data_IF_723468449276
#
_entry.id   IF_723468449276
#
_cell.length_a   1.000
_cell.length_b   1.000
_cell.length_c   1.000
_cell.angle_alpha   90.00
_cell.angle_beta   90.00
_cell.angle_gamma   90.00
#
_symmetry.space_group_name_H-M   'P 1'
#
loop_
_entity.id
_entity.type
_entity.pdbx_description
1 polymer ?
#
# COMPACT_ATOMS: atom_id res chain seq x y z
N UNK A 1 -46.73 8.42 -0.51
CA UNK A 1 -45.94 9.16 -1.61
C UNK A 1 -44.70 9.67 -1.33
N UNK A 2 -44.15 9.02 -1.26
CA UNK A 2 -42.44 9.82 -0.91
C UNK A 2 -41.52 10.29 -2.49
N UNK A 3 -41.21 11.21 -2.99
CA UNK A 3 -40.90 11.74 -3.89
C UNK A 3 -39.61 12.17 -3.26
N UNK A 4 -38.59 11.71 -3.20
CA UNK A 4 -37.21 12.11 -2.84
C UNK A 4 -36.19 11.44 -3.88
N UNK A 5 -35.71 11.87 -5.26
CA UNK A 5 -34.70 11.75 -5.36
C UNK A 5 -34.32 13.29 -5.94
N UNK A 6 -33.67 14.47 -5.72
CA UNK A 6 -33.21 15.54 -6.32
C UNK A 6 -31.76 15.30 -7.36
N UNK A 7 -32.51 14.85 -9.18
CA UNK A 7 -30.86 14.70 -9.88
C UNK A 7 -31.00 16.55 -10.00
N UNK A 8 -29.63 16.70 -9.42
CA UNK A 8 -29.08 18.10 -9.90
C UNK A 8 -28.08 17.75 -11.21
N UNK A 9 -28.36 17.84 -12.26
CA UNK A 9 -27.69 17.54 -13.59
C UNK A 9 -27.34 19.28 -13.70
N UNK A 10 -25.62 19.19 -13.36
CA UNK A 10 -25.39 20.70 -13.90
C UNK A 10 -24.31 20.12 -15.32
N UNK A 11 -24.72 20.50 -16.17
CA UNK A 11 -24.30 20.97 -17.45
C UNK A 11 -23.15 22.39 -17.63
N UNK A 12 -22.20 21.57 -17.20
CA UNK A 12 -20.79 23.02 -17.47
C UNK A 12 -19.63 22.55 -18.38
N UNK A 13 -19.85 23.53 -19.07
CA UNK A 13 -18.56 23.16 -20.28
C UNK A 13 -18.63 22.02 -21.19
N UNK A 14 -19.91 21.30 -21.75
CA UNK A 14 -19.98 19.90 -21.87
C UNK A 14 -19.93 18.68 -21.08
N UNK A 15 -19.30 19.05 -19.58
CA UNK A 15 -19.55 17.97 -18.38
C UNK A 15 -20.73 17.41 -18.35
N UNK A 16 -21.09 16.15 -18.21
CA UNK A 16 -22.64 16.10 -17.27
C UNK A 16 -21.93 15.62 -15.94
N UNK A 17 -22.30 16.43 -14.86
CA UNK A 17 -21.96 15.71 -13.41
C UNK A 17 -23.29 15.29 -13.24
N UNK A 18 -23.45 13.84 -12.85
CA UNK A 18 -24.52 13.21 -11.60
C UNK A 18 -24.21 12.57 -11.05
N UNK A 19 -24.90 13.29 -9.75
CA UNK A 19 -24.54 13.43 -8.65
C UNK A 19 -25.63 12.21 -8.01
N UNK A 20 -25.44 10.72 -7.70
CA UNK A 20 -26.12 9.76 -7.44
C UNK A 20 -25.66 9.34 -5.82
N UNK A 21 -26.42 9.70 -5.01
CA UNK A 21 -26.21 9.31 -3.54
C UNK A 21 -24.92 9.87 -2.62
N UNK A 22 -24.65 10.67 -3.16
CA UNK A 22 -23.59 11.77 -2.83
C UNK A 22 -22.02 11.03 -3.49
N UNK A 23 -22.41 10.63 -4.43
CA UNK A 23 -21.21 10.04 -5.31
C UNK A 23 -20.79 11.01 -6.73
N UNK A 24 -20.20 12.31 -6.91
CA UNK A 24 -20.21 12.33 -7.81
C UNK A 24 -19.47 12.13 -9.28
N UNK A 25 -20.76 11.47 -9.92
CA UNK A 25 -20.12 10.65 -11.23
C UNK A 25 -19.96 11.22 -12.47
N UNK A 26 -18.60 11.78 -13.30
CA UNK A 26 -18.53 12.83 -13.77
C UNK A 26 -18.55 11.94 -15.08
N UNK A 27 -19.87 12.35 -16.03
CA UNK A 27 -20.18 11.79 -17.08
C UNK A 27 -19.83 12.44 -17.95
N UNK A 28 -18.62 12.28 -18.99
CA UNK A 28 -17.92 12.99 -20.50
C UNK A 28 -19.23 12.68 -21.33
N UNK A 29 -19.94 13.14 -21.98
CA UNK A 29 -20.77 12.10 -22.85
C UNK A 29 -19.97 12.06 -24.65
N UNK A 30 -19.86 10.55 -24.28
CA UNK A 30 -18.83 10.07 -25.27
C UNK A 30 -19.11 10.53 -26.96
N UNK A 31 -20.40 11.55 -27.04
CA UNK A 31 -20.18 12.05 -28.47
C UNK A 31 -19.40 13.32 -28.95
N UNK A 32 -19.32 14.03 -28.06
CA UNK A 32 -18.47 15.48 -27.71
C UNK A 32 -17.16 15.18 -28.20
N UNK A 33 -15.85 14.40 -27.85
CA UNK A 33 -14.27 13.83 -27.97
C UNK A 33 -14.35 12.36 -28.19
N UNK A 34 -14.50 11.44 -29.31
CA UNK A 34 -13.95 10.53 -29.41
C UNK A 34 -12.57 10.18 -29.58
N UNK A 35 -11.58 11.34 -28.95
CA UNK A 35 -10.56 11.52 -29.78
C UNK A 35 -9.87 11.67 -27.59
N UNK A 36 -11.01 11.43 -26.58
CA UNK A 36 -10.70 11.70 -25.36
C UNK A 36 -10.03 10.52 -24.36
N UNK A 37 -8.97 10.03 -23.99
CA UNK A 37 -8.63 9.11 -23.67
C UNK A 37 -9.00 8.83 -22.42
N UNK A 38 -9.10 9.53 -21.46
CA UNK A 38 -9.55 9.48 -20.09
C UNK A 38 -11.16 9.29 -20.00
N UNK A 39 -12.04 9.69 -21.13
CA UNK A 39 -13.24 9.57 -21.36
C UNK A 39 -13.76 7.92 -21.78
N UNK A 40 -12.93 7.47 -22.11
CA UNK A 40 -12.44 5.93 -22.84
C UNK A 40 -11.94 4.98 -21.92
N UNK A 41 -11.27 5.18 -20.92
CA UNK A 41 -10.77 5.07 -19.79
C UNK A 41 -12.08 4.73 -18.75
N UNK A 42 -12.47 6.17 -18.40
CA UNK A 42 -13.07 6.18 -17.43
C UNK A 42 -14.61 4.98 -17.90
N UNK A 43 -15.34 5.19 -19.35
CA UNK A 43 -16.15 4.43 -19.33
C UNK A 43 -15.67 2.83 -19.58
N UNK A 44 -14.04 2.47 -19.60
CA UNK A 44 -14.08 0.62 -19.72
C UNK A 44 -14.01 0.33 -18.24
N UNK A 45 -14.48 1.57 -17.39
CA UNK A 45 -14.28 0.94 -16.07
C UNK A 45 -15.86 1.11 -15.84
N UNK A 46 -16.65 1.31 -16.28
CA UNK A 46 -17.73 1.18 -15.67
C UNK A 46 -19.13 0.01 -16.89
N UNK A 47 -18.28 -0.04 -17.61
CA UNK A 47 -18.77 -1.55 -17.99
C UNK A 47 -18.41 -3.25 -17.76
N UNK A 48 -19.88 -3.47 -17.73
CA UNK A 48 -19.26 -4.89 -16.98
C UNK A 48 -18.99 -6.26 -18.26
N UNK A 49 -19.47 -5.81 -19.23
CA UNK A 49 -18.92 -6.77 -20.61
C UNK A 49 -17.08 -6.52 -21.07
N UNK A 50 -16.38 -7.54 -20.30
CA UNK A 50 -15.12 -7.07 -20.70
C UNK A 50 -14.95 -7.14 -21.92
N UNK A 51 -15.59 -7.54 -23.45
CA UNK A 51 -14.55 -6.94 -24.20
C UNK A 51 -14.74 -5.95 -24.84
N UNK A 52 -15.95 -5.18 -24.44
CA UNK A 52 -16.71 -3.64 -24.74
C UNK A 52 -15.55 -2.66 -23.65
N UNK A 53 -15.14 -3.37 -22.56
CA UNK A 53 -14.26 -2.41 -21.47
C UNK A 53 -12.51 -2.63 -22.27
N UNK A 54 -12.14 -3.94 -22.70
CA UNK A 54 -11.32 -3.60 -23.49
C UNK A 54 -10.92 -3.06 -24.64
N UNK A 55 -12.45 -3.04 -25.09
CA UNK A 55 -12.04 -2.46 -26.65
C UNK A 55 -11.97 -0.57 -26.49
N UNK A 56 -12.47 0.27 -25.14
CA UNK A 56 -12.73 1.28 -24.48
C UNK A 56 -10.83 1.35 -24.05
N UNK A 57 -10.30 0.37 -23.46
CA UNK A 57 -8.97 1.12 -22.66
C UNK A 57 -8.17 0.98 -23.77
N UNK A 58 -8.13 0.03 -24.99
CA UNK A 58 -7.39 -0.19 -26.12
C UNK A 58 -7.83 1.42 -27.19
N UNK A 59 -9.19 2.14 -26.54
CA UNK A 59 -9.24 3.21 -27.50
C UNK A 59 -8.20 4.51 -26.64
N UNK A 60 -8.46 4.52 -25.58
CA UNK A 60 -7.50 5.41 -24.62
C UNK A 60 -6.41 5.25 -24.64
N UNK A 61 -5.36 3.87 -24.85
CA UNK A 61 -4.04 3.80 -25.55
C UNK A 61 -3.74 4.23 -26.83
N UNK A 62 -4.77 4.44 -27.53
CA UNK A 62 -4.94 4.59 -29.16
C UNK A 62 -4.64 5.88 -29.01
N UNK A 63 -5.45 6.90 -28.14
CA UNK A 63 -5.71 7.87 -28.20
C UNK A 63 -4.16 9.11 -27.50
N UNK A 64 -4.02 8.16 -26.86
CA UNK A 64 -2.60 8.79 -25.42
C UNK A 64 -2.29 7.22 -24.98
N UNK A 65 -0.82 7.17 -25.77
CA UNK A 65 -0.18 5.84 -25.97
C UNK A 65 0.42 6.33 -24.20
N UNK A 66 0.53 7.04 -23.72
CA UNK A 66 1.49 6.85 -22.44
C UNK A 66 0.39 7.14 -21.02
N UNK A 67 -0.74 6.61 -21.53
CA UNK A 67 -2.14 6.64 -20.40
C UNK A 67 -1.98 5.17 -19.47
N UNK A 68 -1.00 6.31 -18.47
CA UNK A 68 -0.84 4.94 -16.91
C UNK A 68 -2.33 4.54 -16.67
N UNK A 69 -3.13 4.93 -16.29
CA UNK A 69 -4.16 4.32 -15.99
C UNK A 69 -5.02 3.47 -16.69
N UNK A 70 -5.24 3.61 -18.30
CA UNK A 70 -5.56 2.76 -19.04
C UNK A 70 -4.77 1.29 -19.25
N UNK A 71 -3.21 1.64 -19.04
CA UNK A 71 -2.71 0.26 -18.89
C UNK A 71 -2.90 -0.62 -17.90
N UNK A 72 -2.56 0.33 -16.86
CA UNK A 72 -3.49 -0.06 -15.39
C UNK A 72 -5.01 -1.36 -15.32
N UNK A 73 -6.02 -0.48 -15.72
CA UNK A 73 -6.70 -1.09 -16.16
C UNK A 73 -6.71 -2.01 -17.25
N UNK A 74 -6.66 -1.69 -17.98
CA UNK A 74 -6.18 -3.10 -19.22
C UNK A 74 -5.99 -4.68 -18.31
N UNK A 75 -4.52 -3.85 -17.78
CA UNK A 75 -4.04 -5.15 -16.58
C UNK A 75 -4.94 -5.97 -15.34
N UNK A 76 -5.78 -4.93 -14.75
CA UNK A 76 -6.54 -5.53 -14.41
C UNK A 76 -8.03 -6.78 -14.70
N UNK A 77 -8.62 -5.96 -15.99
CA UNK A 77 -8.92 -6.70 -16.75
C UNK A 77 -8.47 -8.33 -17.52
N UNK A 78 -7.35 -8.26 -17.48
CA UNK A 78 -6.27 -9.96 -17.79
C UNK A 78 -6.08 -10.27 -16.72
N UNK A 79 -5.76 -9.62 -15.48
CA UNK A 79 -5.91 -10.35 -14.19
C UNK A 79 -6.97 -11.13 -13.83
N UNK A 80 -7.93 -10.37 -14.29
CA UNK A 80 -9.88 -11.31 -13.77
C UNK A 80 -10.05 -12.13 -14.59
N UNK A 81 -9.38 -12.46 -16.33
CA UNK A 81 -9.57 -13.40 -16.95
C UNK A 81 -8.44 -14.47 -16.97
N UNK A 82 -7.71 -14.01 -15.88
CA UNK A 82 -6.27 -15.29 -15.55
C UNK A 82 -5.06 -15.70 -16.34
N UNK A 83 -4.98 -14.35 -17.29
CA UNK A 83 -4.07 -14.37 -18.05
C UNK A 83 -3.15 -12.76 -17.35
N UNK A 84 -1.91 -13.90 -16.61
CA UNK A 84 -1.54 -13.36 -15.51
C UNK A 84 0.18 -12.63 -15.91
N UNK A 85 0.54 -13.60 -17.09
CA UNK A 85 1.67 -12.67 -17.43
C UNK A 85 1.58 -11.69 -18.38
N UNK A 86 0.41 -11.24 -19.18
CA UNK A 86 -0.30 -10.05 -19.67
C UNK A 86 -0.30 -8.71 -18.82
N UNK A 87 -0.88 -9.34 -17.37
CA UNK A 87 -0.85 -8.35 -16.51
C UNK A 87 0.13 -7.62 -15.93
N UNK A 88 1.46 -8.49 -15.51
CA UNK A 88 2.36 -8.01 -15.24
C UNK A 88 2.88 -7.37 -16.23
N UNK A 89 2.89 -7.65 -17.25
CA UNK A 89 3.58 -6.28 -18.64
C UNK A 89 3.06 -5.81 -18.85
N UNK A 90 1.38 -5.48 -18.79
CA UNK A 90 0.59 -3.99 -18.65
C UNK A 90 0.80 -3.54 -17.23
N UNK A 91 1.56 -3.81 -15.94
CA UNK A 91 1.44 -3.10 -14.77
C UNK A 91 2.67 -2.69 -15.22
N UNK A 92 3.60 -3.24 -16.03
CA UNK A 92 5.09 -2.61 -16.01
C UNK A 92 5.31 -1.55 -17.20
N UNK A 93 4.29 -1.51 -17.99
CA UNK A 93 3.62 -0.20 -19.29
C UNK A 93 3.32 0.79 -18.06
N UNK A 94 2.24 0.87 -17.53
CA UNK A 94 1.72 1.61 -16.39
C UNK A 94 2.75 2.37 -15.56
N UNK A 95 3.35 1.86 -14.75
CA UNK A 95 4.64 2.07 -14.05
C UNK A 95 5.44 3.35 -14.76
N UNK A 96 5.83 2.32 -15.92
CA UNK A 96 7.19 3.06 -17.07
C UNK A 96 6.47 4.62 -17.34
N UNK A 97 5.18 4.56 -17.23
CA UNK A 97 4.62 5.88 -17.81
C UNK A 97 4.64 6.91 -16.35
N UNK A 98 3.91 6.44 -15.44
CA UNK A 98 3.80 6.60 -14.46
C UNK A 98 3.86 5.84 -12.97
N UNK A 99 5.07 6.55 -12.49
CA UNK A 99 6.19 5.17 -11.57
C UNK A 99 5.63 5.79 -10.16
N UNK A 100 4.50 6.46 -10.43
CA UNK A 100 3.97 6.88 -8.10
C UNK A 100 2.60 6.22 -8.64
N UNK A 101 1.83 5.31 -9.51
CA UNK A 101 0.64 4.65 -9.53
C UNK A 101 0.51 4.27 -8.33
N UNK A 102 0.09 4.14 -7.34
CA UNK A 102 -0.13 3.36 -6.28
C UNK A 102 -0.78 2.17 -6.68
N UNK A 103 -1.90 2.12 -7.04
CA UNK A 103 -2.87 0.88 -7.46
C UNK A 103 -1.61 -0.05 -8.59
N UNK A 104 -1.09 0.73 -9.67
CA UNK A 104 -0.39 -0.08 -10.38
C UNK A 104 0.84 -1.23 -9.27
N UNK A 105 2.03 0.07 -8.90
CA UNK A 105 2.34 -1.21 -7.57
C UNK A 105 2.20 -1.92 -6.59
N UNK A 106 0.63 -1.80 -6.03
CA UNK A 106 0.53 -2.54 -5.07
C UNK A 106 -0.09 -3.89 -6.07
N UNK A 107 -1.00 -3.71 -6.93
CA UNK A 107 -1.42 -4.63 -7.89
C UNK A 107 -0.20 -5.57 -8.41
N UNK A 108 0.55 -5.21 -9.05
CA UNK A 108 2.36 -5.80 -9.47
C UNK A 108 2.80 -6.63 -8.05
N UNK A 109 2.50 -5.77 -7.10
CA UNK A 109 3.64 -5.82 -5.80
C UNK A 109 3.21 -7.46 -5.14
N UNK A 110 1.57 -7.27 -5.12
CA UNK A 110 0.75 -8.56 -4.78
C UNK A 110 0.52 -9.80 -5.70
N UNK A 111 1.22 -9.47 -7.09
CA UNK A 111 1.22 -10.68 -8.57
C UNK A 111 3.00 -11.35 -8.06
N UNK A 112 3.92 -10.28 -7.40
CA UNK A 112 4.63 -11.09 -7.18
C UNK A 112 5.26 -11.56 -6.22
N UNK A 113 4.89 -11.30 -5.03
CA UNK A 113 4.50 -12.17 -4.10
C UNK A 113 3.64 -13.19 -4.25
N UNK A 114 2.84 -13.26 -5.17
CA UNK A 114 2.00 -14.56 -5.49
C UNK A 114 3.29 -15.59 -5.91
N UNK A 115 3.91 -15.03 -6.87
CA UNK A 115 4.73 -15.66 -7.73
C UNK A 115 6.12 -16.05 -7.01
N UNK A 116 6.13 -15.75 -5.40
CA UNK A 116 7.34 -16.21 -4.24
C UNK A 116 8.37 -15.39 -4.40
N UNK A 117 8.39 -13.84 -5.67
CA UNK A 117 9.20 -13.02 -5.92
C UNK A 117 9.34 -11.66 -5.23
N UNK A 118 9.33 -11.77 -3.76
CA UNK A 118 8.89 -11.15 -2.08
C UNK A 118 9.55 -9.92 -2.75
N UNK A 119 11.23 -9.88 -3.30
CA UNK A 119 11.82 -8.84 -3.19
C UNK A 119 11.71 -7.47 -3.95
N UNK A 120 10.95 -8.21 -5.48
CA UNK A 120 10.67 -7.85 -6.63
C UNK A 120 9.59 -6.58 -5.93
N UNK A 121 8.46 -7.17 -5.41
CA UNK A 121 7.85 -6.44 -4.35
C UNK A 121 7.82 -5.49 -3.44
N UNK A 122 8.58 -6.24 -2.80
CA UNK A 122 9.19 -5.01 -1.72
C UNK A 122 9.95 -3.98 -1.98
N UNK A 123 10.86 -3.92 -3.33
CA UNK A 123 11.06 -2.94 -3.93
C UNK A 123 11.00 -1.72 -4.82
N UNK A 124 9.08 -2.51 -5.39
CA UNK A 124 8.46 -1.32 -5.92
C UNK A 124 8.02 -0.93 -4.64
N UNK A 125 7.48 -1.22 -3.93
CA UNK A 125 6.63 -0.59 -2.46
C UNK A 125 7.58 0.63 -1.94
N UNK A 126 8.80 0.16 -1.52
CA UNK A 126 10.01 1.10 -1.03
C UNK A 126 10.57 2.48 -2.29
N UNK A 127 10.51 1.91 -3.63
CA UNK A 127 10.75 2.99 -4.44
C UNK A 127 9.24 4.28 -4.63
N UNK A 128 8.01 3.87 -4.28
CA UNK A 128 7.08 4.51 -4.23
C UNK A 128 7.10 5.21 -3.41
N UNK A 129 7.73 4.88 -1.77
CA UNK A 129 7.36 5.31 -0.47
C UNK A 129 8.51 6.68 -0.52
N UNK A 130 9.99 6.49 -1.47
CA UNK A 130 10.82 7.30 -1.95
C UNK A 130 10.15 8.34 -2.87
N UNK A 131 9.10 7.98 -3.41
CA UNK A 131 8.84 9.59 -4.34
C UNK A 131 7.48 10.17 -3.50
N UNK A 132 6.94 8.82 -2.76
CA UNK A 132 5.33 9.84 -2.07
C UNK A 132 5.81 9.15 -0.52
N UNK A 133 6.51 10.08 0.08
CA UNK A 133 7.15 9.65 1.37
C UNK A 133 6.19 10.00 2.85
N UNK A 134 5.23 11.29 2.06
CA UNK A 134 3.97 11.93 3.06
C UNK A 134 2.41 11.04 2.55
N UNK A 135 2.68 9.97 2.23
CA UNK A 135 1.66 9.64 1.80
C UNK A 135 0.97 8.17 2.39
N UNK A 136 -0.48 8.42 3.19
CA UNK A 136 -0.74 7.49 4.05
C UNK A 136 -1.41 6.28 3.25
N UNK A 137 -1.76 6.12 1.79
CA UNK A 137 -2.36 4.97 1.25
C UNK A 137 -0.88 4.07 1.00
N UNK A 138 0.30 4.93 0.25
CA UNK A 138 1.38 4.26 0.06
C UNK A 138 2.19 3.18 1.35
N UNK A 139 1.78 3.77 2.72
CA UNK A 139 2.06 3.36 3.70
C UNK A 139 1.32 2.03 4.09
N UNK A 140 0.03 2.15 4.05
CA UNK A 140 -0.89 1.63 4.26
C UNK A 140 -0.76 0.66 3.23
N UNK A 141 -0.43 0.56 2.03
CA UNK A 141 -0.64 -0.62 1.07
C UNK A 141 1.12 -1.68 1.27
N UNK A 142 1.57 -0.84 1.42
CA UNK A 142 3.39 -1.46 2.04
C UNK A 142 3.11 -2.54 3.07
N UNK A 143 2.20 -1.59 3.93
CA UNK A 143 2.40 -2.33 5.73
C UNK A 143 1.46 -3.94 5.19
N UNK A 144 0.42 -3.69 4.40
CA UNK A 144 -0.88 -4.68 4.17
C UNK A 144 0.09 -5.89 3.40
N UNK A 145 0.82 -5.36 2.25
CA UNK A 145 2.12 -6.60 1.87
C UNK A 145 3.22 -7.23 2.46
N UNK A 146 3.61 -6.79 3.36
CA UNK A 146 4.37 -7.38 4.59
C UNK A 146 3.84 -8.22 5.40
N UNK A 147 2.40 -7.61 5.87
CA UNK A 147 1.41 -8.65 6.68
C UNK A 147 1.38 -10.33 5.76
N UNK A 148 0.93 -9.98 4.15
CA UNK A 148 0.94 -11.49 3.50
C UNK A 148 2.31 -12.04 3.32
N UNK A 149 3.34 -11.52 3.02
CA UNK A 149 4.42 -11.98 2.78
C UNK A 149 5.09 -13.10 4.50
N UNK A 150 4.69 -12.13 5.30
CA UNK A 150 5.25 -12.92 6.51
C UNK A 150 4.45 -14.38 7.13
N UNK A 151 2.95 -14.34 6.18
CA UNK A 151 2.43 -15.80 6.39
C UNK A 151 3.79 -17.38 5.34
N UNK A 152 4.64 -16.79 4.82
CA UNK A 152 4.62 -17.68 3.84
C UNK A 152 6.77 -17.93 3.60
N UNK A 153 7.25 -17.66 4.83
CA UNK A 153 8.28 -17.67 4.97
C UNK A 153 9.86 -16.46 4.76
N UNK A 154 10.49 -16.36 5.35
CA UNK A 154 11.62 -15.77 5.37
C UNK A 154 12.23 -14.37 5.20
N UNK A 155 11.96 -13.63 6.47
CA UNK A 155 12.66 -12.53 6.34
C UNK A 155 14.16 -12.06 6.25
N UNK A 156 14.68 -12.50 5.02
CA UNK A 156 16.12 -12.84 5.23
C UNK A 156 16.88 -11.54 4.72
N UNK A 157 16.03 -10.29 4.21
CA UNK A 157 17.19 -9.24 3.43
C UNK A 157 17.33 -7.91 3.40
N UNK A 158 16.76 -7.69 4.48
CA UNK A 158 17.08 -5.98 4.61
C UNK A 158 18.31 -5.59 6.05
N UNK A 159 19.22 -7.24 5.65
CA UNK A 159 20.87 -7.00 6.13
C UNK A 159 21.75 -6.36 4.45
N UNK A 160 21.46 -6.48 3.76
CA UNK A 160 21.96 -5.80 2.33
C UNK A 160 21.40 -4.63 1.53
N UNK A 161 20.76 -3.79 1.89
CA UNK A 161 20.71 -2.45 2.27
C UNK A 161 21.19 -1.44 2.81
N UNK A 162 22.46 -1.47 2.57
CA UNK A 162 23.31 -0.12 3.03
C UNK A 162 22.86 1.06 2.40
N UNK A 163 22.32 2.01 2.66
CA UNK A 163 22.28 2.99 2.05
C UNK A 163 23.47 4.06 2.16
N UNK A 164 24.55 4.55 0.98
CA UNK A 164 25.30 5.48 0.70
C UNK A 164 25.30 6.68 2.46
N UNK A 165 26.34 6.31 3.04
CA UNK A 165 26.71 6.80 4.71
C UNK A 165 26.16 7.97 5.09
N UNK A 166 25.54 8.97 3.88
CA UNK A 166 25.41 10.35 4.02
C UNK A 166 23.91 10.57 3.64
N UNK A 167 22.77 9.85 3.48
CA UNK A 167 22.06 10.51 4.14
C UNK A 167 21.07 9.96 5.13
N UNK A 168 20.66 11.21 6.11
CA UNK A 168 20.13 10.70 7.05
C UNK A 168 18.69 9.70 6.84
N UNK A 169 18.64 8.61 7.54
CA UNK A 169 17.85 8.05 6.83
C UNK A 169 17.02 7.33 8.14
N UNK A 170 16.79 8.35 9.02
CA UNK A 170 15.52 8.53 9.89
C UNK A 170 15.29 9.73 10.39
N UNK A 171 15.37 10.29 9.15
CA UNK A 171 14.10 12.52 9.13
C UNK A 171 13.50 12.37 8.05
N UNK A 172 13.26 11.89 6.97
CA UNK A 172 12.93 11.29 5.59
C UNK A 172 11.58 10.43 6.11
N UNK A 173 11.27 8.95 6.43
CA UNK A 173 10.69 8.52 6.82
C UNK A 173 10.09 9.14 7.65
N UNK A 174 10.49 9.54 8.83
CA UNK A 174 9.57 10.06 9.93
C UNK A 174 9.06 11.29 9.66
N UNK A 175 9.45 12.14 8.61
CA UNK A 175 8.76 13.20 8.49
C UNK A 175 7.46 13.29 8.29
N UNK A 176 6.85 11.99 7.87
CA UNK A 176 5.35 11.82 7.06
C UNK A 176 4.76 11.00 7.59
N UNK A 177 4.59 10.58 8.45
CA UNK A 177 3.40 9.31 9.52
C UNK A 177 2.87 10.68 10.18
N UNK A 178 2.24 10.71 9.54
CA UNK A 178 0.82 11.62 10.48
C UNK A 178 -0.52 11.57 10.20
N UNK A 179 -0.67 9.95 10.26
CA UNK A 179 -1.50 9.46 11.08
C UNK A 179 -0.96 8.60 11.82
N UNK A 180 -1.12 8.77 13.43
CA UNK A 180 -0.52 7.98 14.21
C UNK A 180 -1.13 6.51 14.41
N UNK A 181 -2.24 6.33 14.14
CA UNK A 181 -2.72 5.18 13.19
C UNK A 181 -1.62 4.12 12.92
N UNK A 182 -1.36 4.77 11.42
CA UNK A 182 -0.28 4.17 10.55
C UNK A 182 0.82 3.86 11.33
N UNK A 183 1.39 4.87 12.37
CA UNK A 183 2.85 4.72 13.01
C UNK A 183 2.53 3.75 13.95
N UNK A 184 1.71 3.50 14.39
CA UNK A 184 1.12 2.46 15.64
C UNK A 184 1.21 1.46 15.06
N UNK A 185 0.58 1.31 14.01
CA UNK A 185 0.67 -0.55 12.96
C UNK A 185 1.91 -1.00 12.45
N UNK A 186 2.61 0.24 12.23
CA UNK A 186 3.67 -0.32 11.74
C UNK A 186 4.83 -0.66 12.88
N UNK A 187 5.00 0.44 13.87
CA UNK A 187 5.57 -0.25 14.98
C UNK A 187 5.14 -1.58 16.05
N UNK A 188 3.79 -1.82 15.64
CA UNK A 188 3.19 -3.01 16.22
C UNK A 188 3.42 -3.90 15.56
N UNK A 189 3.50 -3.64 13.94
CA UNK A 189 4.31 -4.57 13.19
C UNK A 189 6.22 -4.87 13.32
N UNK A 190 6.85 -4.50 13.36
CA UNK A 190 7.99 -4.18 13.90
C UNK A 190 8.54 -4.90 15.23
N UNK A 191 7.40 -4.78 16.22
CA UNK A 191 7.50 -5.16 17.83
C UNK A 191 7.29 -6.82 17.48
N UNK A 192 6.63 -7.31 16.89
CA UNK A 192 6.09 -8.65 16.71
C UNK A 192 6.98 -9.23 15.52
N UNK A 193 8.04 -8.73 14.88
CA UNK A 193 8.80 -9.09 13.77
C UNK A 193 10.06 -8.92 14.71
N UNK A 194 10.30 -8.62 15.51
CA UNK A 194 11.18 -8.84 16.64
C UNK A 194 12.19 -7.48 16.55
N UNK A 195 12.01 -6.34 15.36
CA UNK A 195 12.62 -5.42 14.56
C UNK A 195 12.65 -4.21 15.79
N UNK A 196 12.83 -4.44 16.89
CA UNK A 196 12.72 -3.27 18.06
C UNK A 196 13.49 -2.05 18.53
N UNK A 197 14.36 -1.96 17.77
CA UNK A 197 15.37 -0.91 17.44
C UNK A 197 14.12 0.40 16.30
N UNK A 198 13.98 -0.18 15.47
CA UNK A 198 12.71 0.47 14.44
C UNK A 198 11.42 0.39 15.08
N UNK A 199 10.84 -0.48 15.98
CA UNK A 199 9.56 -0.31 16.92
C UNK A 199 9.80 1.38 17.73
N UNK A 200 10.95 0.95 18.39
CA UNK A 200 11.51 2.37 19.34
C UNK A 200 11.07 3.81 18.45
N UNK A 201 11.74 3.52 17.54
CA UNK A 201 11.89 5.13 16.41
C UNK A 201 10.47 5.29 15.77
N UNK A 202 9.58 4.40 15.77
CA UNK A 202 8.38 4.62 15.37
C UNK A 202 7.41 5.45 16.23
N UNK A 203 7.29 4.13 17.65
CA UNK A 203 6.76 4.48 18.65
C UNK A 203 6.94 6.05 19.23
N UNK A 204 8.47 6.23 19.40
CA UNK A 204 8.88 7.44 19.66
C UNK A 204 8.53 8.74 18.86
N UNK A 205 8.37 8.33 17.43
CA UNK A 205 7.72 9.39 16.53
C UNK A 205 6.48 9.89 16.52
N UNK A 206 5.65 8.74 16.87
CA UNK A 206 4.08 9.23 17.44
C UNK A 206 3.87 9.67 18.53
N UNK A 207 4.41 9.45 19.35
CA UNK A 207 4.63 9.81 20.50
C UNK A 207 4.78 11.62 20.57
N UNK A 208 6.00 11.86 20.13
CA UNK A 208 6.30 13.31 20.01
C UNK A 208 5.13 14.42 19.76
N UNK A 209 4.14 13.75 18.73
CA UNK A 209 3.16 14.54 18.05
C UNK A 209 1.96 13.99 18.79
N UNK A 210 1.74 12.54 19.63
CA UNK A 210 0.54 12.65 20.43
C UNK A 210 1.00 12.19 21.72
N UNK A 211 1.60 13.13 22.59
CA UNK A 211 2.41 12.31 23.91
C UNK A 211 1.37 11.71 24.54
N UNK A 212 -0.14 12.06 24.87
CA UNK A 212 -1.28 11.30 25.27
C UNK A 212 -1.41 9.56 24.76
N UNK A 213 -1.44 9.09 23.70
CA UNK A 213 -1.81 8.36 22.60
C UNK A 213 -0.99 7.21 23.64
N UNK A 214 -2.26 6.66 24.49
CA UNK A 214 -1.81 5.44 25.47
C UNK A 214 -1.06 4.28 24.85
N UNK A 215 -1.62 4.25 23.29
CA UNK A 215 -1.27 2.50 23.08
C UNK A 215 0.05 2.98 22.82
N UNK A 216 0.34 3.71 21.79
CA UNK A 216 1.70 3.36 21.55
C UNK A 216 2.90 3.65 22.57
N UNK A 217 2.53 4.30 24.04
CA UNK A 217 3.48 4.40 24.93
C UNK A 217 3.62 2.84 25.73
N UNK A 218 2.48 2.30 25.18
CA UNK A 218 2.75 0.79 26.18
C UNK A 218 3.49 -0.16 24.87
N UNK A 219 3.40 0.53 23.61
CA UNK A 219 4.29 -0.47 22.85
C UNK A 219 5.70 -0.30 22.72
N UNK A 220 5.93 1.08 23.62
CA UNK A 220 7.26 1.53 23.47
C UNK A 220 8.04 0.84 24.55
N UNK A 221 7.26 0.73 25.51
CA UNK A 221 7.68 -0.11 26.67
C UNK A 221 7.80 -1.56 26.57
N UNK A 222 6.81 -2.26 26.20
CA UNK A 222 7.09 -3.58 25.58
C UNK A 222 8.45 -3.77 24.59
N UNK A 223 8.56 -2.70 23.69
CA UNK A 223 9.72 -3.47 23.12
C UNK A 223 11.46 -2.91 24.10
N UNK A 224 11.00 -1.85 24.75
CA UNK A 224 12.31 -1.45 25.71
C UNK A 224 12.67 -3.08 26.86
N UNK A 225 11.18 -3.74 27.33
CA UNK A 225 11.44 -4.31 28.10
C UNK A 225 11.96 -5.74 27.31
N UNK A 226 11.62 -5.74 26.07
CA UNK A 226 12.10 -6.91 24.91
C UNK A 226 13.51 -6.77 25.29
N UNK A 227 14.12 -5.28 25.03
CA UNK A 227 15.59 -5.27 24.54
C UNK A 227 16.26 -5.12 26.04
N UNK A 228 16.01 -5.44 27.07
CA UNK A 228 16.25 -5.87 28.52
C UNK A 228 16.36 -6.85 28.66
N UNK A 229 15.16 -7.89 28.20
CA UNK A 229 15.36 -9.44 28.24
C UNK A 229 16.22 -9.89 27.46
N UNK A 230 16.53 -9.66 26.47
CA UNK A 230 17.21 -9.81 25.39
C UNK A 230 18.58 -10.32 26.14
N UNK A 231 19.27 -8.59 26.26
CA UNK A 231 20.40 -7.63 26.98
C UNK A 231 20.86 -8.95 28.36
N UNK A 232 19.88 -9.73 29.13
CA UNK A 232 19.53 -10.16 30.10
C UNK A 232 19.83 -11.51 30.13
N UNK A 233 19.40 -12.00 29.52
CA UNK A 233 19.16 -13.73 28.75
C UNK A 233 20.80 -13.72 28.14
N UNK A 234 21.55 -12.82 26.98
CA UNK A 234 22.18 -13.29 26.55
C UNK A 234 23.66 -13.40 27.76
N UNK A 235 23.66 -12.53 28.87
CA UNK A 235 24.17 -12.93 29.92
C UNK A 235 24.27 -14.31 30.83
N UNK A 236 23.24 -14.92 30.47
CA UNK A 236 22.85 -15.67 31.50
C UNK A 236 23.83 -17.04 30.87
N UNK A 237 24.34 -18.07 32.31
CA UNK A 237 24.93 -19.01 31.56
C UNK A 237 23.93 -19.89 30.64
N UNK A 238 24.04 -20.88 29.66
CA UNK A 238 23.12 -21.92 28.78
C UNK A 238 22.54 -22.52 29.53
N UNK A 239 22.89 -23.07 30.67
CA UNK A 239 21.48 -23.72 31.80
C UNK A 239 20.57 -22.82 32.22
N UNK A 240 20.55 -21.48 32.29
CA UNK A 240 19.91 -20.18 33.05
C UNK A 240 19.29 -19.60 32.02
N UNK A 241 19.22 -19.52 30.83
CA UNK A 241 18.86 -18.91 29.68
C UNK A 241 17.39 -19.62 29.74
N UNK A 242 16.45 -18.42 29.33
CA UNK A 242 14.80 -18.25 29.14
C UNK A 242 14.67 -18.28 27.63
N UNK A 243 13.88 -19.68 27.57
CA UNK A 243 13.72 -19.98 26.33
C UNK A 243 12.88 -18.42 25.16
N UNK A 244 13.01 -18.59 24.20
CA UNK A 244 12.71 -16.94 23.39
C UNK A 244 11.01 -17.04 23.13
N UNK A 245 10.54 -18.66 23.00
CA UNK A 245 9.42 -18.65 22.70
C UNK A 245 8.58 -18.32 23.83
N UNK A 246 8.74 -17.97 25.18
CA UNK A 246 8.67 -17.66 26.25
C UNK A 246 8.04 -16.49 26.00
N UNK A 247 8.30 -15.79 25.23
CA UNK A 247 8.38 -14.15 24.62
C UNK A 247 7.20 -14.12 23.88
N UNK A 248 6.83 -15.03 23.08
CA UNK A 248 6.27 -15.05 21.87
C UNK A 248 4.31 -15.20 22.31
N UNK A 249 4.20 -15.43 23.80
CA UNK A 249 3.10 -15.49 24.59
C UNK A 249 2.15 -13.82 25.28
N UNK A 250 3.15 -12.75 24.77
CA UNK A 250 2.55 -11.57 25.17
C UNK A 250 1.84 -10.82 24.54
N UNK A 251 1.54 -11.35 23.16
CA UNK A 251 1.08 -10.56 21.77
C UNK A 251 -0.32 -11.36 21.55
N UNK A 252 -0.73 -12.07 22.58
CA UNK A 252 -1.79 -12.58 22.65
C UNK A 252 -3.17 -11.84 22.65
N UNK A 253 -3.32 -10.51 22.79
CA UNK A 253 -4.29 -9.68 22.57
C UNK A 253 -4.74 -9.83 20.75
N UNK A 254 -5.69 -10.58 20.37
CA UNK A 254 -6.41 -11.03 19.38
C UNK A 254 -5.99 -12.13 18.62
N UNK A 255 -6.18 -13.13 18.67
CA UNK A 255 -6.82 -14.19 17.90
C UNK A 255 -7.15 -15.69 18.83
N UNK A 256 -8.54 -15.53 19.03
CA UNK A 256 -8.93 -17.08 19.50
C UNK A 256 -9.35 -17.71 18.50
N UNK A 257 -9.21 -18.91 18.03
CA UNK A 257 -8.79 -20.20 17.49
C UNK A 257 -8.52 -19.59 15.73
#
# INVERSE_FOLDING_TARGET
>A
MVVVSLEVVVVVFGVVVVVVFGVVVVVVSGRLWPTHSSAHNNLGTLLFDAAEAEKHFRLALRAHPRHAHAYYNLANLRKKQGRVGEAVALLEESLRHDATNRDAVSTLAGLYGEAGRSMDAESLHLALLEARPTDPVVHNNYAAFLQKIEFGQQAVHLKRFRPPARAPFPARALAVTWEADVGESLGKLYLNTGRLEEADTVFSSVLRHQPLRFSSRVYLMASQLSHLFLKLNSSLKPSLKIPLWLMKGCSSFSSTL
#
